data_IF_687902347658
#
_entry.id   IF_687902347658
#
_cell.length_a   1.000
_cell.length_b   1.000
_cell.length_c   1.000
_cell.angle_alpha   90.00
_cell.angle_beta   90.00
_cell.angle_gamma   90.00
#
_symmetry.space_group_name_H-M   'P 1'
#
loop_
_entity.id
_entity.type
_entity.pdbx_description
1 polymer ?
#
# COMPACT_ATOMS: atom_id res chain seq x y z
N UNK A 1 0.85 31.59 -1.72
CA UNK A 1 0.92 29.50 -2.03
C UNK A 1 2.34 29.79 -1.34
N UNK A 2 2.01 29.48 0.02
CA UNK A 2 3.07 29.07 0.53
C UNK A 2 3.76 27.45 0.44
N UNK A 3 4.61 27.60 -0.15
CA UNK A 3 5.43 26.08 -0.59
C UNK A 3 5.78 25.57 0.77
N UNK A 4 5.46 24.68 1.03
CA UNK A 4 5.40 24.14 2.72
C UNK A 4 6.83 23.51 2.28
N UNK A 5 7.89 24.13 2.39
CA UNK A 5 9.58 23.05 2.52
C UNK A 5 9.16 21.81 3.17
N UNK A 6 8.77 20.42 2.54
CA UNK A 6 9.17 19.62 3.38
C UNK A 6 10.28 19.78 4.38
N UNK A 7 10.54 19.08 6.05
CA UNK A 7 10.89 19.46 6.21
C UNK A 7 12.25 18.21 6.00
N UNK A 8 12.87 18.89 6.03
CA UNK A 8 14.73 18.07 5.23
C UNK A 8 14.59 16.72 5.75
N UNK A 9 14.02 15.96 6.73
CA UNK A 9 14.25 14.89 7.37
C UNK A 9 13.46 13.64 7.47
N UNK A 10 12.05 13.33 6.32
CA UNK A 10 11.62 12.24 6.50
C UNK A 10 10.71 12.39 7.15
N UNK A 11 10.26 13.02 7.91
CA UNK A 11 9.82 13.20 9.74
C UNK A 11 8.66 14.18 9.56
N UNK A 12 8.06 14.32 7.90
CA UNK A 12 6.47 15.72 7.81
C UNK A 12 5.35 14.14 8.87
N UNK A 13 4.80 13.31 8.01
CA UNK A 13 4.29 12.20 8.54
C UNK A 13 4.26 12.03 10.19
N UNK A 14 5.21 12.52 10.81
CA UNK A 14 5.71 11.97 12.13
C UNK A 14 5.01 13.50 12.74
N UNK A 15 5.33 14.74 12.44
CA UNK A 15 4.68 15.92 12.59
C UNK A 15 3.01 16.00 12.37
N UNK A 16 2.63 16.03 11.31
CA UNK A 16 1.09 16.06 10.76
C UNK A 16 0.56 15.20 11.53
N UNK A 17 1.20 14.13 12.10
CA UNK A 17 0.30 13.57 12.95
C UNK A 17 0.14 13.69 14.62
N UNK A 18 1.12 14.33 15.10
CA UNK A 18 1.78 15.18 15.81
C UNK A 18 0.75 16.33 16.38
N UNK A 19 0.56 16.64 15.86
CA UNK A 19 -0.25 18.37 15.74
C UNK A 19 -1.80 18.00 14.57
N UNK A 20 -2.07 16.56 14.88
CA UNK A 20 -3.62 16.41 14.84
C UNK A 20 -4.66 17.06 15.10
N UNK A 21 -5.48 17.82 14.34
CA UNK A 21 -6.12 18.73 14.45
C UNK A 21 -7.76 18.42 13.63
N UNK A 22 -8.07 17.20 12.81
CA UNK A 22 -9.09 16.85 12.00
C UNK A 22 -10.40 16.04 13.04
N UNK A 23 -10.01 16.35 14.48
CA UNK A 23 -11.10 15.86 15.49
C UNK A 23 -11.07 14.04 15.44
N UNK A 24 -12.03 13.35 16.04
CA UNK A 24 -11.98 12.21 17.04
C UNK A 24 -12.51 10.93 15.43
N UNK A 25 -13.72 11.25 14.37
CA UNK A 25 -14.17 10.72 13.62
C UNK A 25 -12.84 10.30 12.39
N UNK A 26 -12.45 10.96 12.42
CA UNK A 26 -11.10 11.44 11.08
C UNK A 26 -10.05 10.50 11.83
N UNK A 27 -9.83 10.39 13.03
CA UNK A 27 -9.01 9.57 13.83
C UNK A 27 -8.68 8.43 14.02
N UNK A 28 -10.58 7.83 13.97
CA UNK A 28 -10.98 6.48 13.84
C UNK A 28 -10.96 5.26 12.95
N UNK A 29 -11.39 6.99 11.72
CA UNK A 29 -11.22 6.11 10.45
C UNK A 29 -9.75 5.47 9.78
N UNK A 30 -8.71 6.78 10.37
CA UNK A 30 -7.36 6.79 10.20
C UNK A 30 -7.08 5.42 10.89
N UNK A 31 -7.40 5.43 11.65
CA UNK A 31 -6.93 3.82 12.90
C UNK A 31 -7.30 2.61 12.27
N UNK A 32 -8.55 2.58 11.81
CA UNK A 32 -9.25 1.57 10.80
C UNK A 32 -8.66 1.13 9.66
N UNK A 33 -7.86 2.11 9.05
CA UNK A 33 -7.27 1.84 7.70
C UNK A 33 -5.93 1.10 8.58
N UNK A 34 -5.24 2.08 9.09
CA UNK A 34 -4.03 1.04 9.76
C UNK A 34 -4.32 -0.35 10.41
N UNK A 35 -4.97 -0.54 11.16
CA UNK A 35 -5.15 -1.90 11.97
C UNK A 35 -5.48 -2.66 10.37
N UNK A 36 -6.29 -2.32 9.19
CA UNK A 36 -6.71 -3.53 8.18
C UNK A 36 -5.43 -3.55 7.69
N UNK A 37 -4.36 -2.93 7.58
CA UNK A 37 -3.05 -2.75 7.48
C UNK A 37 -2.11 -3.74 8.26
N UNK A 38 -2.59 -4.19 8.86
CA UNK A 38 -2.23 -4.65 10.50
C UNK A 38 -2.35 -6.06 10.12
N UNK A 39 -3.50 -6.67 9.94
CA UNK A 39 -3.97 -7.68 9.74
C UNK A 39 -5.32 -7.33 10.55
N UNK A 40 -5.60 -6.95 10.66
CA UNK A 40 -7.19 -7.16 11.58
C UNK A 40 -8.34 -7.23 10.68
N UNK A 41 -9.44 -7.41 11.11
CA UNK A 41 -10.14 -7.68 9.75
C UNK A 41 -12.25 -7.49 11.11
N UNK A 42 -12.13 -7.14 10.24
CA UNK A 42 -14.16 -6.77 10.53
C UNK A 42 -14.06 -5.90 11.38
N UNK A 43 -13.15 -4.91 10.43
CA UNK A 43 -13.08 -3.48 11.57
C UNK A 43 -14.75 -2.72 11.69
N UNK A 44 -15.41 -2.73 12.64
CA UNK A 44 -16.27 -2.08 13.03
C UNK A 44 -15.92 -0.45 13.55
N UNK A 45 -16.05 0.47 12.93
CA UNK A 45 -15.87 1.87 13.94
C UNK A 45 -17.59 1.84 14.48
N UNK A 46 -17.13 2.45 16.05
CA UNK A 46 -18.64 2.27 16.77
C UNK A 46 -19.16 3.26 16.54
N UNK A 47 -19.20 4.74 16.04
CA UNK A 47 -19.90 5.74 15.92
C UNK A 47 -18.90 7.02 14.63
N UNK A 48 -19.59 7.02 13.64
CA UNK A 48 -19.13 7.41 12.54
C UNK A 48 -19.45 9.33 12.73
N UNK A 49 -20.92 9.29 13.39
CA UNK A 49 -21.94 10.26 13.60
C UNK A 49 -21.85 10.57 15.41
N UNK A 50 -21.05 10.36 16.32
CA UNK A 50 -21.02 10.32 17.52
C UNK A 50 -22.40 9.89 18.14
N UNK A 51 -21.63 9.66 19.83
CA UNK A 51 -22.70 8.86 20.51
C UNK A 51 -22.21 8.37 21.94
N UNK A 52 -23.12 7.61 22.70
CA UNK A 52 -22.64 7.13 23.56
C UNK A 52 -21.81 5.60 23.49
N UNK A 53 -20.74 5.42 23.12
CA UNK A 53 -20.14 4.64 22.33
C UNK A 53 -19.86 3.19 23.66
N UNK A 54 -19.61 3.02 24.68
CA UNK A 54 -19.95 2.24 26.45
C UNK A 54 -18.17 2.00 26.13
N UNK A 55 -17.21 2.99 25.35
CA UNK A 55 -16.00 3.04 25.57
C UNK A 55 -14.83 2.09 24.67
N UNK A 56 -15.46 2.16 23.12
CA UNK A 56 -14.79 1.39 22.56
C UNK A 56 -15.18 2.19 21.13
N UNK A 57 -13.90 2.65 20.61
CA UNK A 57 -13.91 3.43 19.13
C UNK A 57 -13.70 2.51 18.02
N UNK A 58 -13.84 1.34 17.90
CA UNK A 58 -14.10 0.14 17.03
C UNK A 58 -13.86 -1.49 17.81
N UNK A 59 -14.57 -2.26 16.91
CA UNK A 59 -14.66 -3.89 17.28
C UNK A 59 -13.69 -3.87 16.10
N UNK A 60 -12.75 -4.77 16.15
CA UNK A 60 -12.40 -6.02 15.13
C UNK A 60 -12.39 -7.26 15.62
N UNK A 61 -11.58 -7.89 14.51
CA UNK A 61 -10.71 -9.44 14.85
C UNK A 61 -9.43 -9.64 14.27
N UNK A 62 -8.58 -10.16 15.48
CA UNK A 62 -7.43 -10.40 15.04
C UNK A 62 -7.32 -12.14 15.49
N UNK A 63 -6.74 -12.93 14.77
CA UNK A 63 -6.33 -14.36 14.50
C UNK A 63 -7.63 -14.91 15.34
N UNK A 64 -8.94 -14.86 15.03
CA UNK A 64 -10.29 -15.06 14.77
C UNK A 64 -10.97 -15.03 16.24
N UNK A 65 -9.87 -13.64 17.19
CA UNK A 65 -10.20 -13.45 18.10
C UNK A 65 -10.76 -12.09 18.47
N UNK A 66 -11.73 -11.52 19.09
CA UNK A 66 -12.32 -10.03 19.29
C UNK A 66 -11.40 -9.36 20.09
N UNK A 67 -11.26 -8.38 19.19
CA UNK A 67 -10.34 -7.06 19.90
C UNK A 67 -10.94 -5.42 20.23
N UNK A 68 -10.59 -5.24 20.34
CA UNK A 68 -11.50 -3.50 20.75
C UNK A 68 -9.94 -3.10 20.12
N UNK A 69 -9.93 -1.89 19.15
CA UNK A 69 -9.74 -0.73 19.10
C UNK A 69 -10.12 0.46 19.52
N UNK A 70 -8.71 1.08 20.22
CA UNK A 70 -8.68 2.70 21.19
C UNK A 70 -8.01 3.60 20.40
N UNK A 71 -8.34 4.19 19.89
CA UNK A 71 -8.23 5.78 19.43
C UNK A 71 -7.67 6.99 20.37
N UNK A 72 -6.63 7.60 20.16
CA UNK A 72 -5.88 8.67 20.93
C UNK A 72 -5.31 9.63 20.48
N UNK A 73 -5.96 10.02 19.75
CA UNK A 73 -5.02 11.61 18.50
C UNK A 73 -5.70 12.58 19.39
N UNK A 74 -4.88 13.31 20.53
CA UNK A 74 -4.91 14.72 20.85
C UNK A 74 -4.21 15.79 20.18
N UNK A 75 -4.44 16.47 20.47
CA UNK A 75 -3.32 17.62 18.99
C UNK A 75 -1.43 17.85 20.14
N UNK A 76 -0.59 18.07 19.90
CA UNK A 76 0.58 17.77 20.00
C UNK A 76 0.83 16.58 21.53
N UNK A 77 2.05 16.67 21.69
CA UNK A 77 2.44 15.50 22.34
C UNK A 77 1.70 16.12 24.77
N UNK A 78 1.04 14.90 24.98
CA UNK A 78 0.08 14.93 26.48
C UNK A 78 1.28 14.08 27.18
N UNK A 79 1.35 13.99 28.25
CA UNK A 79 1.59 13.67 29.30
C UNK A 79 1.75 12.08 29.49
N UNK A 80 2.82 11.12 30.08
CA UNK A 80 2.31 9.70 30.02
C UNK A 80 1.18 9.88 30.87
N UNK A 81 0.69 10.58 31.95
CA UNK A 81 -0.11 10.08 32.94
C UNK A 81 -1.53 10.01 32.50
N UNK A 82 -1.36 11.15 31.65
CA UNK A 82 -2.94 11.47 30.51
C UNK A 82 -3.17 10.28 29.58
N UNK A 83 -1.92 10.15 29.20
CA UNK A 83 -2.26 8.70 28.15
C UNK A 83 -2.21 7.64 28.81
N UNK A 84 -1.74 7.05 29.87
CA UNK A 84 -1.75 6.30 30.85
C UNK A 84 -3.18 6.22 31.61
N UNK A 85 -4.14 7.17 31.79
CA UNK A 85 -5.33 7.52 32.18
C UNK A 85 -6.42 7.58 30.89
N UNK A 86 -6.39 7.71 30.15
CA UNK A 86 -7.15 7.07 28.72
C UNK A 86 -6.87 5.66 28.46
N UNK A 87 -5.85 5.25 28.36
CA UNK A 87 -5.53 3.78 28.11
C UNK A 87 -6.45 2.80 29.39
N UNK A 88 -6.22 3.20 30.74
CA UNK A 88 -7.09 2.11 31.67
C UNK A 88 -8.72 2.62 31.89
N UNK A 89 -8.99 3.41 30.91
CA UNK A 89 -10.25 4.33 30.55
C UNK A 89 -11.03 2.51 29.47
N UNK A 90 -9.77 2.62 28.26
CA UNK A 90 -10.14 1.91 27.07
C UNK A 90 -10.17 0.65 27.55
N UNK A 91 -9.15 -0.01 28.65
CA UNK A 91 -9.21 -1.57 29.41
C UNK A 91 -10.74 -1.88 29.82
N UNK A 92 -11.05 -0.63 30.68
CA UNK A 92 -12.44 -1.19 31.01
C UNK A 92 -13.77 -1.70 29.73
N UNK A 93 -13.51 -0.79 28.33
CA UNK A 93 -14.17 -1.21 27.61
C UNK A 93 -14.00 -2.66 26.85
N UNK A 94 -12.99 -3.30 27.18
CA UNK A 94 -12.06 -4.29 26.49
C UNK A 94 -13.32 -5.75 27.17
N UNK A 95 -13.28 -5.49 28.45
CA UNK A 95 -14.09 -6.51 29.34
C UNK A 95 -15.64 -5.70 29.25
N UNK A 96 -15.85 -5.13 28.97
CA UNK A 96 -17.22 -4.77 28.90
C UNK A 96 -17.86 -5.59 27.60
N UNK A 97 -16.70 -5.85 26.72
CA UNK A 97 -17.53 -5.78 25.16
C UNK A 97 -16.86 -7.68 25.30
N UNK A 98 -16.38 -8.26 26.42
CA UNK A 98 -15.90 -9.69 26.21
C UNK A 98 -14.58 -9.94 25.12
N UNK A 99 -13.95 -9.17 24.75
CA UNK A 99 -12.80 -8.98 23.99
C UNK A 99 -11.69 -9.49 24.23
N UNK A 100 -10.33 -10.08 23.84
CA UNK A 100 -9.66 -10.91 24.19
C UNK A 100 -8.60 -9.84 24.23
N UNK A 101 -8.13 -8.63 23.48
CA UNK A 101 -7.06 -7.95 23.46
C UNK A 101 -7.64 -6.83 22.96
N UNK A 102 -6.57 -5.31 23.58
CA UNK A 102 -7.09 -4.32 22.93
C UNK A 102 -5.60 -3.52 21.68
N UNK A 103 -5.73 -3.13 20.71
CA UNK A 103 -5.01 -2.10 20.28
C UNK A 103 -5.45 -0.85 20.21
N UNK A 104 -4.32 -0.29 20.90
CA UNK A 104 -3.98 0.88 21.07
C UNK A 104 -2.95 1.96 19.93
N UNK A 105 -4.10 2.62 19.40
CA UNK A 105 -3.99 3.69 18.33
C UNK A 105 -3.41 4.71 19.03
N UNK A 106 -2.41 5.74 19.08
CA UNK A 106 -2.54 6.99 19.41
C UNK A 106 -1.03 7.71 18.46
N UNK A 107 -1.14 8.72 18.26
CA UNK A 107 -0.75 9.61 17.82
C UNK A 107 0.91 10.25 18.86
N UNK A 108 0.81 9.46 20.01
CA UNK A 108 1.51 9.99 20.89
C UNK A 108 2.50 9.23 20.89
N UNK A 109 3.99 9.69 21.25
CA UNK A 109 5.51 9.23 21.08
C UNK A 109 5.42 8.40 22.16
N UNK A 110 5.75 7.40 22.56
CA UNK A 110 5.83 6.32 23.78
C UNK A 110 7.01 5.74 23.46
N UNK A 111 7.92 6.10 24.64
CA UNK A 111 9.21 4.94 25.01
C UNK A 111 9.38 3.71 25.55
N UNK A 112 9.72 2.98 25.12
CA UNK A 112 10.34 1.64 25.46
C UNK A 112 9.72 1.34 26.87
N UNK A 113 9.74 1.83 27.83
CA UNK A 113 9.68 1.88 28.79
C UNK A 113 8.02 2.36 29.30
N UNK A 114 7.65 3.22 28.62
CA UNK A 114 6.35 3.70 29.02
C UNK A 114 4.99 2.68 28.14
N UNK A 115 5.62 2.07 27.10
CA UNK A 115 5.05 1.06 26.19
C UNK A 115 4.92 -0.26 27.45
N UNK A 116 6.06 -0.72 27.58
CA UNK A 116 6.07 -1.84 28.61
C UNK A 116 5.37 -1.53 29.81
N UNK A 117 5.31 -0.60 30.24
CA UNK A 117 4.04 0.10 31.24
C UNK A 117 2.70 -0.40 30.88
N UNK A 118 2.54 -0.11 30.05
CA UNK A 118 0.72 -0.42 29.33
C UNK A 118 0.98 -1.58 29.20
N UNK A 119 1.81 -2.18 28.60
CA UNK A 119 0.99 -3.61 28.44
C UNK A 119 1.14 -4.71 29.20
N UNK A 120 1.96 -4.21 30.47
CA UNK A 120 2.37 -4.70 31.52
C UNK A 120 0.94 -4.13 32.54
N UNK A 121 0.26 -3.43 32.16
CA UNK A 121 -1.04 -3.05 33.42
C UNK A 121 -2.29 -4.21 33.28
N UNK A 122 -2.28 -5.07 32.38
CA UNK A 122 -3.14 -6.36 32.01
C UNK A 122 -2.56 -7.47 31.97
N UNK A 123 -1.93 -8.42 32.67
CA UNK A 123 -1.40 -9.85 31.80
C UNK A 123 -1.77 -10.22 30.95
N UNK A 124 -3.86 -10.52 31.38
CA UNK A 124 -4.30 -11.73 30.90
C UNK A 124 -5.13 -10.63 29.88
N UNK A 125 -4.79 -9.78 28.66
CA UNK A 125 -5.13 -9.49 27.68
C UNK A 125 -4.00 -9.49 26.90
N UNK A 126 -4.45 -9.73 25.52
CA UNK A 126 -3.20 -9.33 24.45
C UNK A 126 -3.68 -7.85 24.33
N UNK A 127 -2.41 -7.13 23.89
CA UNK A 127 -2.05 -5.69 23.89
C UNK A 127 -0.79 -5.66 22.41
N UNK A 128 -1.67 -4.61 21.64
CA UNK A 128 -0.60 -4.29 20.61
C UNK A 128 -0.75 -2.74 21.01
N UNK A 129 0.17 -1.97 21.18
CA UNK A 129 0.38 -0.55 20.63
C UNK A 129 0.99 0.01 19.62
N UNK A 130 0.33 1.00 18.88
CA UNK A 130 0.36 1.39 17.74
C UNK A 130 0.65 2.98 18.05
N UNK A 131 1.78 3.55 18.54
CA UNK A 131 2.66 4.55 18.94
C UNK A 131 2.94 5.76 17.83
N UNK A 132 2.77 6.92 18.09
CA UNK A 132 3.50 8.01 16.89
C UNK A 132 4.45 6.96 15.82
N UNK A 133 5.56 6.96 16.34
CA UNK A 133 6.78 6.60 15.60
C UNK A 133 6.13 4.79 14.28
N UNK A 134 5.58 3.93 15.09
CA UNK A 134 5.26 3.19 14.43
C UNK A 134 3.61 3.63 13.11
N UNK A 135 3.02 4.24 13.68
CA UNK A 135 1.68 4.56 12.52
C UNK A 135 2.34 5.61 11.80
N UNK A 136 3.68 6.23 12.12
CA UNK A 136 4.20 7.10 10.74
C UNK A 136 5.21 6.23 10.04
N UNK A 137 5.82 5.45 10.33
CA UNK A 137 6.35 4.27 9.43
C UNK A 137 5.39 3.25 9.00
N UNK A 138 4.57 2.89 9.20
CA UNK A 138 3.22 2.10 8.34
C UNK A 138 2.87 3.26 7.16
N UNK A 139 2.27 4.75 7.48
CA UNK A 139 2.32 5.38 6.74
C UNK A 139 3.34 5.58 5.79
N UNK A 140 4.35 5.34 6.06
CA UNK A 140 5.14 6.01 4.53
C UNK A 140 5.59 4.19 3.89
N UNK A 141 4.57 3.43 3.89
CA UNK A 141 5.08 2.15 3.58
C UNK A 141 4.42 2.66 2.00
N UNK A 142 4.76 2.31 0.98
CA UNK A 142 4.46 2.12 -0.71
C UNK A 142 2.95 2.13 -0.26
N UNK A 143 1.92 1.07 -0.06
CA UNK A 143 0.46 0.07 0.15
C UNK A 143 0.15 1.82 0.35
N UNK A 144 0.36 2.51 1.69
CA UNK A 144 0.02 3.58 2.52
C UNK A 144 -0.37 4.91 2.21
N UNK A 145 0.84 5.49 0.97
CA UNK A 145 1.25 6.90 0.18
C UNK A 145 -0.57 7.36 0.24
N UNK A 146 -1.52 6.50 -0.59
CA UNK A 146 -2.63 7.26 -1.06
C UNK A 146 -3.48 7.93 0.55
N UNK A 147 -3.01 6.49 1.17
CA UNK A 147 -3.77 7.12 2.75
C UNK A 147 -3.24 8.32 3.44
N UNK A 148 -1.93 8.20 3.15
CA UNK A 148 -1.24 9.50 3.78
C UNK A 148 -0.86 10.78 3.29
N UNK A 149 -1.70 10.71 1.98
CA UNK A 149 -1.98 11.92 0.75
C UNK A 149 -3.37 12.64 1.83
N UNK A 150 -4.13 11.23 1.81
CA UNK A 150 -5.88 11.74 2.42
C UNK A 150 -6.17 12.26 3.23
N UNK A 151 -5.39 11.82 4.33
CA UNK A 151 -5.75 12.29 5.43
C UNK A 151 -4.61 13.08 6.06
N UNK A 152 -3.49 13.66 5.76
CA UNK A 152 -2.05 14.06 6.19
C UNK A 152 -1.94 15.12 5.43
N UNK A 153 -2.38 15.11 4.37
CA UNK A 153 -1.86 16.28 2.87
C UNK A 153 -0.58 16.01 2.52
N UNK A 154 0.04 15.19 2.69
CA UNK A 154 1.11 14.51 2.12
C UNK A 154 1.55 14.45 1.08
N UNK A 155 1.38 15.18 0.16
CA UNK A 155 1.97 14.04 -1.45
C UNK A 155 2.84 13.58 -1.36
N UNK A 156 3.06 12.75 -2.54
CA UNK A 156 3.46 11.68 -2.86
C UNK A 156 5.22 12.58 -3.80
N UNK A 157 5.93 12.39 -3.54
CA UNK A 157 7.69 12.36 -4.19
C UNK A 157 7.80 11.74 -5.54
N UNK A 158 8.22 12.07 -6.30
CA UNK A 158 8.61 11.41 -7.89
C UNK A 158 8.81 9.95 -7.03
N UNK A 159 9.89 9.19 -6.37
CA UNK A 159 10.54 8.69 -6.01
C UNK A 159 9.04 7.42 -5.49
N UNK A 160 8.25 8.30 -4.45
CA UNK A 160 7.27 7.52 -3.93
C UNK A 160 6.30 7.09 -4.96
N UNK A 161 5.95 7.89 -5.93
CA UNK A 161 4.93 7.51 -7.09
C UNK A 161 5.65 6.46 -7.50
N UNK A 162 7.04 6.67 -7.83
CA UNK A 162 7.63 5.16 -8.61
C UNK A 162 7.50 3.95 -7.82
N UNK A 163 7.08 3.62 -6.69
CA UNK A 163 7.62 2.82 -5.50
C UNK A 163 5.87 2.21 -5.47
N UNK A 164 4.92 3.68 -5.64
CA UNK A 164 3.49 3.16 -5.50
C UNK A 164 3.08 2.56 -6.17
N UNK A 165 3.39 2.73 -7.64
CA UNK A 165 3.05 2.33 -8.78
C UNK A 165 3.71 0.45 -9.11
N UNK A 166 5.27 0.59 -8.58
CA UNK A 166 5.47 -0.34 -8.47
C UNK A 166 5.04 -1.82 -7.71
N UNK A 167 4.50 -1.18 -6.78
CA UNK A 167 3.65 -1.98 -5.33
C UNK A 167 2.32 -2.08 -6.18
N UNK A 168 1.89 -0.91 -6.75
CA UNK A 168 0.36 -1.45 -7.58
C UNK A 168 0.53 -2.78 -8.52
N UNK A 169 1.37 -2.33 -9.30
CA UNK A 169 1.88 -3.39 -10.55
C UNK A 169 1.71 -5.20 -10.31
N UNK A 170 2.99 -5.13 -8.64
CA UNK A 170 2.90 -6.69 -8.00
C UNK A 170 2.02 -6.64 -7.82
N UNK A 171 0.64 -5.70 -7.21
CA UNK A 171 -0.48 -6.39 -6.70
C UNK A 171 -1.63 -6.93 -7.60
N UNK A 172 -1.39 -6.52 -8.74
CA UNK A 172 -1.86 -6.88 -9.88
C UNK A 172 -1.37 -8.29 -10.55
N UNK A 173 -0.26 -8.69 -11.13
CA UNK A 173 0.66 -9.64 -11.11
C UNK A 173 -0.19 -10.96 -10.44
N UNK A 174 0.30 -10.29 -8.77
CA UNK A 174 -0.17 -11.76 -7.75
C UNK A 174 -1.71 -12.08 -7.89
N UNK A 175 -2.72 -11.60 -7.94
CA UNK A 175 -3.82 -11.19 -8.19
C UNK A 175 -4.18 -12.00 -9.24
N UNK A 176 -3.31 -11.71 -10.70
CA UNK A 176 -3.31 -12.63 -11.97
C UNK A 176 -3.18 -13.78 -12.08
N UNK A 177 -1.85 -14.35 -11.12
CA UNK A 177 -1.52 -15.81 -10.74
C UNK A 177 -1.96 -16.21 -10.10
N UNK A 178 -2.87 -15.91 -8.87
CA UNK A 178 -3.74 -16.36 -7.89
C UNK A 178 -4.95 -16.75 -9.08
N UNK A 179 -6.07 -16.18 -10.15
CA UNK A 179 -6.68 -16.08 -10.63
C UNK A 179 -6.08 -17.60 -11.50
N UNK A 180 -5.01 -17.43 -11.91
CA UNK A 180 -4.74 -18.49 -13.31
C UNK A 180 -4.46 -20.13 -12.28
N UNK A 181 -4.05 -20.11 -11.19
CA UNK A 181 -3.97 -21.17 -10.55
C UNK A 181 -5.19 -21.73 -10.12
N UNK A 182 -6.51 -20.91 -9.97
CA UNK A 182 -7.75 -21.31 -10.25
C UNK A 182 -8.61 -21.86 -11.30
N UNK A 183 -7.97 -21.01 -12.28
CA UNK A 183 -8.35 -21.55 -13.67
C UNK A 183 -7.48 -22.82 -13.98
N UNK A 184 -6.92 -22.89 -14.20
CA UNK A 184 -6.25 -24.14 -14.29
C UNK A 184 -6.36 -25.41 -13.64
N UNK A 185 -6.40 -25.10 -12.11
CA UNK A 185 -7.51 -26.14 -10.66
C UNK A 185 -8.92 -26.50 -11.72
N UNK A 186 -9.44 -25.56 -11.95
CA UNK A 186 -10.74 -25.59 -12.90
C UNK A 186 -10.40 -26.21 -13.92
N UNK A 187 -9.82 -25.98 -14.99
CA UNK A 187 -9.62 -26.90 -15.55
C UNK A 187 -9.40 -27.98 -15.91
N UNK A 188 -8.12 -29.00 -15.00
CA UNK A 188 -8.17 -29.62 -14.36
C UNK A 188 -9.19 -30.63 -14.08
N UNK A 189 -10.01 -30.52 -13.62
CA UNK A 189 -11.13 -30.88 -12.69
C UNK A 189 -12.33 -30.94 -14.03
N UNK A 190 -12.09 -30.33 -14.96
CA UNK A 190 -12.86 -30.36 -16.16
C UNK A 190 -12.67 -31.37 -17.32
N UNK A 191 -11.09 -31.39 -17.22
CA UNK A 191 -10.33 -31.91 -18.25
C UNK A 191 -10.64 -33.94 -18.20
N UNK A 192 -10.85 -34.11 -16.80
CA UNK A 192 -10.84 -35.10 -16.82
C UNK A 192 -12.48 -36.02 -16.57
N UNK A 193 -13.26 -35.03 -17.54
CA UNK A 193 -14.64 -35.15 -18.24
C UNK A 193 -14.79 -35.14 -19.35
N UNK A 194 -13.81 -34.35 -20.19
CA UNK A 194 -14.07 -33.91 -22.02
C UNK A 194 -12.93 -34.64 -22.15
N UNK A 195 -12.53 -36.11 -22.68
CA UNK A 195 -11.79 -36.26 -24.00
C UNK A 195 -12.63 -36.58 -25.37
N UNK A 196 -12.77 -35.29 -25.70
CA UNK A 196 -12.91 -35.36 -27.24
C UNK A 196 -13.09 -33.62 -27.88
N UNK A 197 -12.07 -33.41 -27.93
CA UNK A 197 -11.90 -32.27 -29.27
C UNK A 197 -10.85 -32.25 -29.72
N UNK A 198 -10.28 -33.32 -30.84
CA UNK A 198 -9.16 -32.94 -31.31
C UNK A 198 -9.71 -31.63 -32.61
N UNK A 199 -8.35 -30.74 -33.24
CA UNK A 199 -8.16 -29.92 -34.18
C UNK A 199 -9.04 -28.87 -34.24
N UNK A 200 -8.34 -27.76 -33.80
CA UNK A 200 -8.51 -26.23 -33.93
C UNK A 200 -7.15 -25.39 -33.71
N UNK A 201 -6.41 -24.40 -34.64
CA UNK A 201 -5.61 -23.36 -34.47
C UNK A 201 -5.18 -23.42 -33.14
N UNK A 202 -3.97 -23.17 -32.81
CA UNK A 202 -3.38 -23.15 -31.34
C UNK A 202 -3.53 -21.71 -31.20
N UNK A 203 -4.88 -21.34 -30.19
CA UNK A 203 -4.65 -20.41 -29.57
C UNK A 203 -3.58 -20.06 -28.23
N UNK A 204 -2.94 -19.04 -28.37
CA UNK A 204 -2.37 -18.41 -27.37
C UNK A 204 -2.32 -19.03 -26.17
N UNK A 205 -1.68 -19.38 -25.19
CA UNK A 205 -1.68 -20.04 -23.61
C UNK A 205 -1.74 -18.48 -23.39
N UNK A 206 -2.47 -18.71 -21.76
CA UNK A 206 -2.36 -17.07 -20.73
C UNK A 206 -0.66 -17.07 -20.69
N UNK A 207 0.01 -17.95 -20.56
CA UNK A 207 1.85 -18.10 -20.13
C UNK A 207 2.28 -16.66 -21.18
N UNK A 208 1.78 -17.46 -22.47
CA UNK A 208 2.39 -16.66 -24.02
C UNK A 208 1.64 -15.30 -23.68
N UNK A 209 0.22 -15.00 -23.43
CA UNK A 209 -0.16 -13.69 -23.50
C UNK A 209 0.39 -12.37 -21.98
N UNK A 210 0.49 -13.64 -21.14
CA UNK A 210 1.62 -12.69 -19.88
C UNK A 210 2.87 -12.38 -20.52
N UNK A 211 3.82 -13.29 -20.77
CA UNK A 211 5.36 -13.05 -21.38
C UNK A 211 5.25 -11.76 -22.61
N UNK A 212 4.01 -11.99 -22.94
CA UNK A 212 4.26 -10.18 -24.29
C UNK A 212 3.57 -9.46 -23.69
N UNK A 213 2.80 -9.43 -22.36
CA UNK A 213 2.74 -8.57 -22.04
C UNK A 213 3.42 -7.60 -20.90
N UNK A 214 4.41 -8.73 -20.44
CA UNK A 214 5.62 -8.23 -19.77
C UNK A 214 6.60 -7.48 -21.00
N UNK A 215 6.46 -8.56 -21.93
CA UNK A 215 7.72 -7.58 -22.76
C UNK A 215 7.10 -6.21 -23.57
N UNK A 216 6.55 -6.08 -23.75
CA UNK A 216 6.09 -4.77 -24.12
C UNK A 216 6.10 -4.02 -22.95
N UNK A 217 5.96 -3.99 -21.76
CA UNK A 217 5.47 -3.16 -20.60
C UNK A 217 7.36 -2.73 -20.14
N UNK A 218 8.61 -3.92 -20.34
CA UNK A 218 9.91 -3.58 -20.43
C UNK A 218 10.23 -2.69 -21.25
N UNK A 219 9.67 -2.91 -22.74
CA UNK A 219 9.73 -2.15 -23.76
C UNK A 219 9.75 -0.37 -23.36
N UNK A 220 8.40 -0.19 -23.25
CA UNK A 220 7.77 0.97 -23.27
C UNK A 220 8.35 1.71 -21.69
N UNK A 221 8.59 0.86 -20.84
CA UNK A 221 9.61 1.54 -19.58
C UNK A 221 10.93 1.59 -19.86
N UNK A 222 11.69 1.06 -20.69
CA UNK A 222 12.96 1.07 -21.60
C UNK A 222 13.14 2.05 -22.27
N UNK A 223 12.03 3.00 -22.97
CA UNK A 223 11.99 3.82 -23.71
C UNK A 223 11.83 4.93 -22.80
N UNK A 224 11.16 5.20 -22.42
CA UNK A 224 11.00 5.82 -21.02
C UNK A 224 12.40 6.31 -20.14
N UNK A 225 13.50 5.41 -19.89
CA UNK A 225 14.55 5.13 -19.43
C UNK A 225 15.07 6.33 -20.26
N UNK A 226 15.25 5.68 -21.03
CA UNK A 226 16.20 6.68 -22.53
C UNK A 226 16.05 7.77 -22.59
N UNK A 227 14.64 8.55 -22.80
CA UNK A 227 14.13 9.66 -22.86
C UNK A 227 14.10 10.29 -21.30
N UNK A 228 14.60 9.64 -20.09
CA UNK A 228 14.85 9.94 -18.97
C UNK A 228 16.45 10.55 -18.93
N UNK A 229 17.14 9.66 -19.25
CA UNK A 229 18.11 9.85 -19.15
C UNK A 229 19.08 10.76 -19.90
N UNK A 230 18.83 10.75 -21.33
CA UNK A 230 18.53 12.19 -22.03
C UNK A 230 18.26 13.43 -21.41
N UNK A 231 17.32 13.55 -20.65
CA UNK A 231 16.98 14.81 -19.62
C UNK A 231 17.98 14.82 -18.97
N UNK A 232 18.30 14.05 -17.90
CA UNK A 232 19.26 13.85 -16.92
C UNK A 232 21.05 14.93 -17.56
N UNK A 233 20.98 14.35 -18.53
CA UNK A 233 22.44 14.79 -19.10
C UNK A 233 22.07 15.93 -19.61
N UNK A 234 20.97 16.36 -19.88
CA UNK A 234 21.04 17.82 -20.72
C UNK A 234 20.94 18.89 -19.79
N UNK A 235 20.69 18.37 -18.25
CA UNK A 235 20.43 18.99 -17.01
C UNK A 235 19.16 19.47 -16.94
N UNK A 236 18.31 18.62 -17.71
CA UNK A 236 16.95 19.23 -17.43
C UNK A 236 16.04 18.82 -16.26
N UNK A 237 16.82 17.58 -15.77
CA UNK A 237 15.81 16.93 -14.76
C UNK A 237 17.34 16.43 -14.07
N UNK A 238 17.01 15.94 -12.33
CA UNK A 238 18.00 15.86 -11.63
C UNK A 238 17.10 14.49 -10.61
N UNK A 239 17.65 13.40 -10.65
CA UNK A 239 17.12 12.34 -10.14
C UNK A 239 18.34 11.70 -8.85
N UNK A 240 17.95 11.38 -7.75
CA UNK A 240 18.53 10.55 -6.85
C UNK A 240 19.55 9.56 -7.05
N UNK A 241 21.06 9.55 -6.95
CA UNK A 241 22.24 9.05 -7.23
C UNK A 241 21.55 7.16 -6.96
N UNK A 242 21.02 6.98 -6.18
CA UNK A 242 20.81 5.51 -5.86
C UNK A 242 19.68 5.14 -6.59
N UNK A 243 18.97 6.12 -6.82
CA UNK A 243 17.07 5.60 -7.79
C UNK A 243 17.64 5.48 -8.98
N UNK A 244 18.49 6.20 -9.63
CA UNK A 244 19.15 6.25 -10.72
C UNK A 244 20.36 4.78 -11.19
N UNK A 245 21.20 4.40 -9.66
CA UNK A 245 21.86 3.33 -9.92
C UNK A 245 20.70 2.16 -10.28
N UNK A 246 19.60 1.89 -9.31
CA UNK A 246 18.50 1.22 -9.72
C UNK A 246 17.87 1.13 -11.04
N UNK A 247 17.86 1.97 -11.85
CA UNK A 247 17.31 2.21 -12.92
C UNK A 247 17.69 1.90 -13.82
N UNK A 248 19.21 1.75 -13.48
CA UNK A 248 20.39 1.32 -14.79
C UNK A 248 20.42 0.11 -14.73
N UNK A 249 20.69 -0.36 -13.78
CA UNK A 249 20.83 -1.96 -13.02
C UNK A 249 19.45 -2.71 -14.18
N UNK A 250 18.34 -2.04 -13.79
CA UNK A 250 16.94 -2.74 -14.51
C UNK A 250 17.31 -2.44 -15.58
N UNK A 251 17.67 -1.26 -16.66
CA UNK A 251 17.65 -1.08 -17.89
C UNK A 251 18.75 -2.18 -18.25
N UNK A 252 19.88 -2.34 -17.67
CA UNK A 252 20.95 -3.24 -18.10
C UNK A 252 20.36 -5.20 -18.21
N UNK A 253 19.18 -5.22 -17.21
CA UNK A 253 18.53 -6.87 -17.22
C UNK A 253 17.47 -6.65 -18.35
N UNK A 254 17.07 -5.52 -18.93
CA UNK A 254 16.26 -5.66 -19.96
C UNK A 254 16.79 -5.74 -21.06
N UNK A 255 18.36 -5.00 -21.51
CA UNK A 255 19.30 -4.99 -22.65
C UNK A 255 19.52 -6.54 -22.84
N UNK A 256 19.63 -7.22 -21.59
CA UNK A 256 20.42 -8.41 -21.12
C UNK A 256 19.35 -9.27 -21.93
N UNK A 257 17.92 -9.45 -21.56
CA UNK A 257 16.85 -10.20 -22.26
C UNK A 257 16.81 -9.87 -23.49
N UNK A 258 16.54 -9.03 -23.96
CA UNK A 258 16.26 -8.62 -25.17
C UNK A 258 16.61 -8.00 -26.28
N UNK A 259 17.64 -7.51 -26.19
CA UNK A 259 19.19 -7.31 -26.79
C UNK A 259 18.81 -5.69 -27.18
N UNK A 260 20.00 -4.64 -27.14
CA UNK A 260 19.61 -3.64 -27.28
C UNK A 260 19.34 -3.53 -28.44
N UNK A 261 19.02 -3.75 -29.52
CA UNK A 261 18.42 -3.39 -31.00
C UNK A 261 17.39 -3.70 -31.03
N UNK A 262 16.30 -4.35 -30.27
CA UNK A 262 15.24 -4.19 -30.18
C UNK A 262 14.31 -3.52 -29.02
N UNK A 263 15.05 -2.16 -28.32
CA UNK A 263 14.66 -1.61 -27.44
C UNK A 263 14.41 -0.10 -27.99
N UNK A 264 14.44 -0.04 -29.23
CA UNK A 264 14.36 1.58 -29.62
C UNK A 264 15.97 2.26 -29.57
N UNK A 265 15.33 3.78 -30.04
CA UNK A 265 14.36 4.71 -29.48
C UNK A 265 13.45 4.30 -30.91
N UNK A 266 11.87 4.12 -30.56
CA UNK A 266 11.22 4.00 -31.48
C UNK A 266 10.23 5.56 -32.24
N UNK A 267 10.09 5.42 -33.26
CA UNK A 267 9.05 6.50 -33.68
C UNK A 267 7.52 6.43 -32.69
N UNK A 268 6.99 7.59 -32.98
CA UNK A 268 5.54 7.58 -32.19
C UNK A 268 4.46 7.15 -32.91
N UNK A 269 4.69 6.33 -34.19
CA UNK A 269 3.96 5.36 -34.83
C UNK A 269 4.34 3.92 -33.89
N UNK A 270 5.53 3.79 -33.84
CA UNK A 270 5.79 2.50 -32.96
C UNK A 270 5.80 2.33 -31.71
N UNK A 271 5.72 3.83 -31.11
CA UNK A 271 5.27 3.91 -29.72
C UNK A 271 4.25 3.93 -29.46
N UNK A 272 2.86 4.65 -30.19
CA UNK A 272 1.09 4.36 -30.54
C UNK A 272 1.08 2.39 -31.04
N UNK A 273 1.92 2.12 -31.58
CA UNK A 273 1.47 1.15 -31.62
C UNK A 273 1.68 -0.54 -30.64
N UNK A 274 3.20 0.18 -29.67
CA UNK A 274 3.49 -0.61 -28.23
C UNK A 274 2.39 -0.72 -27.38
N UNK A 275 1.98 0.84 -27.25
CA UNK A 275 1.08 0.84 -26.60
C UNK A 275 -0.20 0.39 -26.34
N UNK A 276 -0.78 0.75 -27.70
CA UNK A 276 -1.83 -0.09 -28.06
C UNK A 276 -1.70 -1.93 -27.94
N UNK A 277 -1.08 -2.37 -27.82
CA UNK A 277 -0.28 -3.97 -28.06
C UNK A 277 -0.29 -4.25 -26.51
N UNK A 278 0.03 -3.46 -25.54
CA UNK A 278 0.06 -3.53 -24.13
C UNK A 278 -1.52 -3.21 -23.36
N UNK A 279 -2.47 -2.11 -24.02
CA UNK A 279 -3.61 -1.88 -23.70
C UNK A 279 -4.38 -3.17 -23.79
N UNK A 280 -4.35 -3.69 -25.25
CA UNK A 280 -5.12 -4.98 -25.75
C UNK A 280 -5.02 -5.94 -24.88
N UNK A 281 -3.81 -6.21 -24.39
CA UNK A 281 -3.33 -7.32 -23.57
C UNK A 281 -4.08 -7.35 -22.42
N UNK A 282 -3.88 -5.77 -21.43
CA UNK A 282 -3.97 -5.38 -20.28
C UNK A 282 -5.93 -5.98 -20.18
N UNK A 283 -6.23 -5.21 -21.54
CA UNK A 283 -7.74 -5.75 -21.39
C UNK A 283 -8.45 -7.15 -21.56
N UNK A 284 -7.73 -7.88 -22.11
CA UNK A 284 -8.30 -9.37 -22.44
C UNK A 284 -8.12 -9.81 -21.05
N UNK A 285 -6.56 -9.51 -19.98
CA UNK A 285 -6.80 -9.54 -18.73
C UNK A 285 -7.43 -9.44 -17.84
N UNK A 286 -8.25 -8.46 -18.34
CA UNK A 286 -9.47 -8.08 -17.58
C UNK A 286 -9.30 -6.41 -16.56
N UNK A 287 -8.38 -5.63 -17.05
CA UNK A 287 -8.16 -4.13 -17.14
C UNK A 287 -9.07 -3.45 -18.09
N UNK A 288 -9.46 -2.38 -17.72
CA UNK A 288 -10.23 -1.15 -18.67
C UNK A 288 -9.48 -0.77 -19.76
N UNK A 289 -10.45 -0.28 -20.64
CA UNK A 289 -9.28 -0.06 -21.99
C UNK A 289 -8.75 1.11 -21.63
N UNK A 290 -8.70 2.18 -20.83
CA UNK A 290 -8.28 3.26 -20.73
C UNK A 290 -7.28 3.76 -19.60
N UNK A 291 -6.96 2.26 -19.06
CA UNK A 291 -5.59 2.58 -18.13
C UNK A 291 -4.40 2.57 -18.47
N UNK A 292 -4.24 3.21 -19.65
CA UNK A 292 -3.16 3.68 -20.34
C UNK A 292 -2.79 5.34 -19.57
N UNK A 293 -1.99 4.61 -18.39
CA UNK A 293 -1.10 6.00 -17.57
C UNK A 293 -0.47 6.26 -18.57
N UNK A 294 -0.44 7.50 -19.40
CA UNK A 294 0.68 7.93 -19.54
C UNK A 294 1.39 8.90 -18.50
#
# INVERSE_FOLDING_TARGET
>A
MVILLRRAEGRETFYRLLEWDKGQAVSERLAALILEQEEFRDIDPSHPLGGKDGGKDMLCEFNSFKWIGAVYFPRGQQSFNEIKKKYRHDLEGVYRNGAKGIAFITNQELSLMERKILEEMDETLDVRIYHLERIANILNTPKMYGIRLEYLEIEMTKEEQLSYFSYVNEQGITRIERKLDDLCTNIRNQTEKISVFDDTEEVRTLKEVLEAENMFLDKIWFDRHLSLEYRIEQGIENVNPEIWQGAMESARKVIEKYGEENLGPYSDFEWGMLNGKLSALRWVLGCEWDMLDT
#
